data_IF_225714437423
#
_entry.id   IF_225714437423
#
_cell.length_a   1.000
_cell.length_b   1.000
_cell.length_c   1.000
_cell.angle_alpha   90.00
_cell.angle_beta   90.00
_cell.angle_gamma   90.00
#
_symmetry.space_group_name_H-M   'P 1'
#
loop_
_entity.id
_entity.type
_entity.pdbx_description
1 polymer ?
#
# COMPACT_ATOMS: atom_id res chain seq x y z
N UNK A 1 8.22 -18.91 -17.20
CA UNK A 1 9.63 -18.25 -17.49
C UNK A 1 9.82 -17.39 -16.58
N UNK A 2 10.24 -17.62 -15.59
CA UNK A 2 10.76 -16.19 -14.55
C UNK A 2 11.72 -15.37 -15.17
N UNK A 3 11.59 -14.22 -15.33
CA UNK A 3 12.18 -13.27 -16.28
C UNK A 3 13.17 -12.63 -15.02
N UNK A 4 14.48 -13.25 -14.91
CA UNK A 4 15.09 -12.73 -14.30
C UNK A 4 15.30 -11.60 -14.49
N UNK A 5 15.42 -10.69 -13.46
CA UNK A 5 15.45 -9.63 -13.33
C UNK A 5 17.20 -8.97 -13.99
N UNK A 6 17.26 -8.30 -15.15
CA UNK A 6 18.18 -7.82 -15.78
C UNK A 6 18.82 -6.28 -15.20
N UNK A 7 18.16 -5.82 -13.73
CA UNK A 7 18.50 -4.41 -13.61
C UNK A 7 17.32 -3.75 -14.51
N UNK A 8 17.78 -1.77 -14.02
CA UNK A 8 17.02 -1.24 -14.78
C UNK A 8 18.18 -0.74 -15.06
N UNK A 9 17.75 0.28 -16.73
CA UNK A 9 18.75 0.68 -17.01
C UNK A 9 19.95 1.62 -16.68
N UNK A 10 20.93 2.14 -16.90
CA UNK A 10 21.26 3.19 -15.98
C UNK A 10 20.23 4.58 -15.55
N UNK A 11 20.49 5.13 -14.66
CA UNK A 11 19.58 6.46 -14.58
C UNK A 11 19.85 7.17 -15.86
N UNK A 12 21.57 7.07 -16.71
CA UNK A 12 21.78 8.13 -17.88
C UNK A 12 20.48 7.39 -18.91
N UNK A 13 20.81 5.70 -19.30
CA UNK A 13 19.79 5.26 -20.33
C UNK A 13 18.64 5.37 -19.87
N UNK A 14 18.21 5.24 -19.24
CA UNK A 14 16.58 5.24 -19.03
C UNK A 14 15.98 6.94 -19.51
N UNK A 15 16.63 7.73 -19.26
CA UNK A 15 16.30 9.23 -18.93
C UNK A 15 16.30 9.67 -20.55
N UNK A 16 17.46 8.89 -20.71
CA UNK A 16 17.44 9.26 -22.73
C UNK A 16 16.26 9.04 -23.57
N UNK A 17 15.77 7.74 -22.96
CA UNK A 17 14.53 6.91 -23.63
C UNK A 17 13.01 7.78 -23.01
N UNK A 18 13.33 7.61 -21.72
CA UNK A 18 11.85 8.40 -21.21
C UNK A 18 11.69 9.83 -21.30
N UNK A 19 12.51 10.39 -21.43
CA UNK A 19 12.43 12.22 -21.94
C UNK A 19 11.62 12.49 -23.14
N UNK A 20 12.27 11.18 -23.84
CA UNK A 20 11.45 10.96 -25.52
C UNK A 20 10.05 10.65 -25.56
N UNK A 21 9.07 10.02 -24.76
CA UNK A 21 8.24 9.09 -24.40
C UNK A 21 7.04 10.77 -23.90
N UNK A 22 6.98 11.38 -24.62
CA UNK A 22 5.71 12.43 -25.08
C UNK A 22 4.58 12.92 -24.12
N UNK A 23 3.91 11.24 -23.89
CA UNK A 23 2.84 10.62 -23.34
C UNK A 23 3.00 10.43 -21.53
N UNK A 24 4.22 9.54 -21.50
CA UNK A 24 4.45 9.43 -19.82
C UNK A 24 4.80 10.85 -19.59
N UNK A 25 5.79 12.13 -20.02
CA UNK A 25 5.78 13.05 -19.77
C UNK A 25 4.63 13.96 -19.38
N UNK A 26 3.69 14.19 -19.96
CA UNK A 26 2.24 14.41 -20.43
C UNK A 26 1.43 14.09 -18.65
N UNK A 27 1.40 12.74 -18.99
CA UNK A 27 0.80 12.25 -17.47
C UNK A 27 1.46 12.62 -16.12
N UNK A 28 3.07 12.57 -15.95
CA UNK A 28 3.59 12.89 -14.96
C UNK A 28 3.81 14.55 -14.25
N UNK A 29 3.52 14.83 -15.84
CA UNK A 29 3.59 16.66 -15.24
C UNK A 29 1.85 16.91 -14.72
N UNK A 30 0.89 16.34 -15.36
CA UNK A 30 -0.30 16.84 -14.95
C UNK A 30 -0.73 16.15 -13.78
N UNK A 31 -0.36 14.72 -13.26
CA UNK A 31 -0.19 14.45 -12.13
C UNK A 31 -0.14 15.08 -10.63
N UNK A 32 1.39 15.60 -11.10
CA UNK A 32 2.50 16.05 -9.92
C UNK A 32 1.90 17.58 -9.76
N UNK A 33 1.41 18.23 -10.53
CA UNK A 33 0.86 19.52 -10.58
C UNK A 33 -1.10 19.49 -9.76
N UNK A 34 -1.51 18.36 -10.21
CA UNK A 34 -2.86 18.67 -9.89
C UNK A 34 -2.66 18.23 -8.17
N UNK A 35 -1.57 17.22 -7.85
CA UNK A 35 -0.88 16.32 -6.57
C UNK A 35 -1.06 17.81 -5.43
N UNK A 36 -0.33 18.55 -6.12
CA UNK A 36 0.77 19.83 -5.32
C UNK A 36 -0.50 20.35 -5.00
N UNK A 37 -1.56 21.08 -6.32
CA UNK A 37 -2.62 21.79 -5.82
C UNK A 37 -3.45 22.07 -4.29
N UNK A 38 -3.61 20.37 -4.94
CA UNK A 38 -4.86 19.51 -4.18
C UNK A 38 -3.84 19.94 -2.77
N UNK A 39 -2.95 19.30 -2.31
CA UNK A 39 -2.05 19.25 -0.91
C UNK A 39 -2.46 20.91 -0.63
N UNK A 40 -1.48 21.98 -1.39
CA UNK A 40 -1.63 23.34 -1.11
C UNK A 40 -3.23 23.94 0.05
N UNK A 41 -4.08 23.91 -1.42
CA UNK A 41 -5.60 23.92 -0.64
C UNK A 41 -6.27 23.47 0.45
N UNK A 42 -5.82 22.01 0.67
CA UNK A 42 -5.78 21.34 2.06
C UNK A 42 -5.47 21.55 2.84
N UNK A 43 -4.21 22.29 3.45
CA UNK A 43 -3.06 22.69 4.15
C UNK A 43 -3.92 24.57 3.86
N UNK A 44 -4.47 24.78 3.32
CA UNK A 44 -4.64 26.37 3.73
C UNK A 44 -6.06 26.09 4.58
N UNK A 45 -6.95 25.43 4.55
CA UNK A 45 -7.74 25.09 5.78
C UNK A 45 -7.46 25.28 7.00
N UNK A 46 -6.07 25.11 7.44
CA UNK A 46 -5.66 25.06 9.04
C UNK A 46 -4.78 26.12 8.90
N UNK A 47 -5.02 27.18 9.93
CA UNK A 47 -4.70 28.65 10.24
C UNK A 47 -3.08 27.56 11.09
N UNK A 48 -3.15 26.79 11.76
CA UNK A 48 -2.32 26.22 12.80
C UNK A 48 -1.08 25.18 12.14
N UNK A 49 -1.09 24.73 10.36
CA UNK A 49 -0.66 23.92 9.92
C UNK A 49 0.89 23.91 10.34
N UNK A 50 1.75 25.00 10.54
CA UNK A 50 2.89 24.97 10.79
C UNK A 50 2.92 24.31 12.26
N UNK A 51 2.22 24.49 13.02
CA UNK A 51 2.37 24.14 14.92
C UNK A 51 1.65 22.67 14.61
N UNK A 52 1.13 22.12 14.04
CA UNK A 52 0.41 20.78 13.79
C UNK A 52 1.81 19.78 13.34
N UNK A 53 3.28 20.28 12.16
CA UNK A 53 3.94 19.96 11.92
C UNK A 53 4.68 19.87 12.89
N UNK A 54 5.10 20.77 13.63
CA UNK A 54 6.08 20.67 14.60
C UNK A 54 5.52 19.46 16.04
N UNK A 55 4.25 19.71 16.11
CA UNK A 55 3.63 18.52 17.47
C UNK A 55 3.89 17.43 16.59
N UNK A 56 3.91 17.06 15.28
CA UNK A 56 4.11 15.57 14.45
C UNK A 56 5.36 15.58 14.98
N UNK A 57 6.57 16.32 14.51
CA UNK A 57 7.51 15.84 14.76
C UNK A 57 8.27 15.83 16.22
N UNK A 58 7.87 16.69 17.04
CA UNK A 58 8.29 16.44 18.19
C UNK A 58 7.58 14.80 18.93
N UNK A 59 6.20 14.72 18.34
CA UNK A 59 5.83 13.70 18.87
C UNK A 59 6.85 12.31 18.21
N UNK A 60 7.38 12.11 17.16
CA UNK A 60 7.99 11.06 16.56
C UNK A 60 9.58 11.20 17.05
N UNK A 61 9.76 12.51 16.93
CA UNK A 61 11.11 12.72 18.37
C UNK A 61 11.38 11.89 19.65
N UNK A 62 10.55 12.61 20.22
CA UNK A 62 10.37 11.27 21.13
C UNK A 62 9.97 10.28 21.34
N UNK A 63 9.04 9.43 20.51
CA UNK A 63 8.72 8.19 20.30
C UNK A 63 10.05 7.21 19.80
N UNK A 64 10.99 8.30 19.13
CA UNK A 64 12.35 7.61 18.31
C UNK A 64 13.47 7.33 19.42
N UNK A 65 13.72 8.07 20.43
CA UNK A 65 14.41 7.92 21.90
C UNK A 65 14.02 7.12 22.61
N UNK A 66 12.25 6.42 22.61
CA UNK A 66 11.78 5.40 23.48
C UNK A 66 11.59 4.07 22.43
N UNK A 67 12.22 4.10 21.52
CA UNK A 67 11.64 2.46 20.94
C UNK A 67 11.59 1.54 21.93
N UNK A 68 13.14 1.36 22.32
CA UNK A 68 12.78 0.27 23.61
C UNK A 68 11.66 -0.07 24.41
N UNK A 69 11.06 0.82 24.93
CA UNK A 69 10.20 1.30 25.89
C UNK A 69 8.74 0.89 24.82
N UNK A 70 8.11 1.92 24.21
CA UNK A 70 7.53 1.42 23.48
C UNK A 70 7.06 0.12 22.47
N UNK A 71 7.84 -0.40 21.86
CA UNK A 71 8.22 -1.69 21.51
C UNK A 71 7.66 -2.77 22.01
N UNK A 72 8.03 -2.60 23.35
CA UNK A 72 7.97 -3.79 24.39
C UNK A 72 6.46 -3.77 24.98
N UNK A 73 6.00 -2.10 25.03
CA UNK A 73 4.43 -1.85 25.40
C UNK A 73 3.35 -2.46 24.42
N UNK A 74 3.95 -1.91 23.08
CA UNK A 74 3.26 -2.26 21.78
C UNK A 74 2.94 -3.91 21.74
N UNK A 75 4.11 -4.59 21.71
CA UNK A 75 4.03 -6.31 21.95
C UNK A 75 2.75 -6.56 23.17
N UNK A 76 2.83 -6.23 23.89
CA UNK A 76 2.24 -6.78 25.25
C UNK A 76 0.76 -6.33 25.26
N UNK A 77 0.95 -5.04 24.68
CA UNK A 77 -0.79 -5.02 24.53
C UNK A 77 -1.52 -5.55 23.13
N UNK A 78 -0.63 -5.94 21.83
CA UNK A 78 -1.24 -6.72 21.13
C UNK A 78 -1.43 -8.14 21.32
N UNK A 79 -0.20 -8.59 22.20
CA UNK A 79 -0.59 -9.96 22.82
C UNK A 79 -1.81 -9.97 23.74
N UNK A 80 -2.35 -9.23 24.40
CA UNK A 80 -3.13 -9.15 25.35
C UNK A 80 -5.01 -9.20 24.81
N UNK A 81 -4.20 -8.14 23.48
CA UNK A 81 -5.23 -8.39 22.79
C UNK A 81 -5.38 -9.72 21.57
N UNK A 82 -4.90 -10.86 22.21
CA UNK A 82 -4.94 -11.89 21.45
C UNK A 82 -4.04 -12.25 20.20
N UNK A 83 -3.34 -11.10 19.73
CA UNK A 83 -2.65 -10.99 18.81
C UNK A 83 -1.12 -11.97 19.05
N UNK A 84 -0.75 -12.17 17.78
CA UNK A 84 0.78 -12.70 17.81
C UNK A 84 1.60 -11.51 17.37
N UNK A 85 2.84 -11.24 18.20
CA UNK A 85 3.85 -10.53 17.63
C UNK A 85 5.08 -11.29 17.00
N UNK A 86 5.29 -10.83 15.66
CA UNK A 86 6.93 -11.40 15.42
C UNK A 86 8.10 -10.23 15.07
N UNK A 87 8.95 -10.46 15.62
CA UNK A 87 10.23 -9.41 15.51
C UNK A 87 10.81 -10.30 14.06
N UNK A 88 11.39 -8.89 13.34
CA UNK A 88 11.79 -9.29 12.31
C UNK A 88 13.38 -8.55 12.49
N UNK A 89 14.41 -8.77 11.56
CA UNK A 89 15.91 -8.08 11.36
C UNK A 89 15.45 -7.61 10.29
N UNK A 90 15.33 -8.50 9.43
CA UNK A 90 15.58 -7.64 8.20
C UNK A 90 14.37 -8.26 7.21
N UNK A 91 14.45 -8.17 5.51
CA UNK A 91 13.85 -8.56 4.75
C UNK A 91 13.54 -9.74 4.39
N UNK A 92 14.80 -10.59 4.06
CA UNK A 92 14.64 -11.93 4.52
C UNK A 92 13.89 -12.69 5.36
N UNK A 93 13.93 -12.23 6.33
CA UNK A 93 12.89 -12.80 7.73
C UNK A 93 11.93 -12.63 7.56
N UNK A 94 11.56 -11.31 7.53
CA UNK A 94 10.06 -10.66 7.99
C UNK A 94 8.94 -11.60 6.32
N UNK A 95 9.77 -11.75 5.33
CA UNK A 95 9.01 -12.42 4.30
C UNK A 95 9.33 -14.00 4.70
N UNK A 96 10.46 -14.51 5.32
CA UNK A 96 10.04 -15.98 5.33
C UNK A 96 9.28 -16.54 6.54
N UNK A 97 9.06 -15.48 7.99
CA UNK A 97 7.97 -15.26 8.81
C UNK A 97 6.69 -15.19 7.94
N UNK A 98 6.26 -14.07 7.26
CA UNK A 98 4.78 -13.86 6.61
C UNK A 98 4.41 -15.13 5.65
N UNK A 99 5.67 -15.95 4.45
CA UNK A 99 5.48 -17.07 4.22
C UNK A 99 5.15 -18.47 5.32
N UNK A 100 5.64 -18.34 6.04
CA UNK A 100 5.25 -19.98 7.13
C UNK A 100 4.22 -19.61 8.05
N UNK A 101 3.17 -18.65 7.73
CA UNK A 101 2.25 -18.01 8.45
C UNK A 101 1.06 -18.26 7.65
N UNK A 102 1.40 -17.91 6.27
CA UNK A 102 0.61 -18.99 5.50
C UNK A 102 0.12 -19.87 4.79
N UNK A 103 2.01 -20.72 4.81
CA UNK A 103 1.38 -21.89 5.08
C UNK A 103 0.71 -22.82 5.72
N UNK A 104 0.47 -22.42 6.87
CA UNK A 104 0.65 -22.41 8.21
C UNK A 104 -1.79 -22.56 8.31
N UNK A 105 -1.85 -21.63 7.60
CA UNK A 105 -3.12 -21.91 7.32
C UNK A 105 -3.48 -22.20 6.52
N UNK A 106 -3.05 -23.41 5.47
CA UNK A 106 -3.17 -23.92 4.61
C UNK A 106 -3.87 -23.38 3.10
N UNK A 107 -3.71 -22.23 3.25
CA UNK A 107 -3.87 -21.40 1.97
C UNK A 107 -3.12 -20.95 0.83
N UNK A 108 -2.93 -20.87 -0.15
CA UNK A 108 -2.18 -20.12 -1.14
C UNK A 108 -2.67 -19.04 -2.10
N UNK A 109 -3.45 -18.30 -1.44
CA UNK A 109 -4.12 -16.85 -2.19
C UNK A 109 -4.17 -15.79 -1.16
N UNK A 110 -3.55 -15.04 -1.17
CA UNK A 110 -3.40 -13.91 -0.06
C UNK A 110 -3.77 -12.23 -0.67
N UNK A 111 -4.46 -11.93 -0.15
CA UNK A 111 -5.28 -10.32 -0.38
C UNK A 111 -4.03 -8.87 0.01
N UNK A 112 -4.01 -8.25 -0.69
CA UNK A 112 -2.61 -7.29 0.00
C UNK A 112 -3.24 -5.78 0.02
N UNK A 113 -3.13 -5.30 1.27
CA UNK A 113 -3.51 -3.67 1.29
C UNK A 113 -2.04 -3.10 0.63
N UNK A 114 -2.38 -2.53 0.16
CA UNK A 114 -0.84 -1.15 -0.83
C UNK A 114 0.34 -1.33 0.94
N UNK A 115 1.62 -1.31 0.70
CA UNK A 115 2.61 -0.98 1.55
C UNK A 115 3.42 -1.26 1.20
N UNK A 116 3.94 0.38 1.30
CA UNK A 116 5.72 0.50 1.13
C UNK A 116 6.60 -0.56 1.58
N UNK A 117 6.13 -0.91 3.05
CA UNK A 117 7.31 -1.49 3.66
C UNK A 117 6.93 -3.07 2.87
N UNK A 118 5.93 -3.76 2.42
CA UNK A 118 5.77 -5.01 1.96
C UNK A 118 6.41 -4.94 0.53
N UNK A 119 6.57 -3.91 -0.25
CA UNK A 119 7.18 -3.29 -1.21
C UNK A 119 8.83 -3.46 -1.60
N UNK A 120 9.04 -2.78 -0.16
CA UNK A 120 10.75 -2.36 0.13
C UNK A 120 11.31 -4.10 0.77
N UNK A 121 10.39 -4.79 1.21
CA UNK A 121 11.38 -6.44 1.58
C UNK A 121 10.92 -7.53 0.06
N UNK A 122 10.34 -6.95 -0.69
CA UNK A 122 10.19 -7.60 -2.12
C UNK A 122 9.08 -8.98 -1.80
N UNK A 123 7.97 -8.12 -1.07
CA UNK A 123 7.37 -9.88 -0.48
C UNK A 123 6.53 -10.16 -1.46
N UNK A 124 5.71 -9.81 -2.81
CA UNK A 124 5.17 -10.57 -3.32
C UNK A 124 6.33 -11.38 -4.37
N UNK A 125 7.25 -11.17 -4.77
CA UNK A 125 8.30 -12.05 -5.46
C UNK A 125 8.52 -12.98 -4.26
N UNK A 126 8.88 -13.02 -3.28
CA UNK A 126 9.02 -14.24 -2.17
C UNK A 126 7.79 -15.35 -1.73
N UNK A 127 6.68 -14.31 -1.98
CA UNK A 127 5.36 -15.50 -1.93
C UNK A 127 5.48 -16.00 -2.99
N UNK A 128 5.71 -15.72 -4.19
CA UNK A 128 5.25 -16.17 -5.55
C UNK A 128 6.42 -17.59 -5.40
N UNK A 129 7.48 -17.20 -4.80
CA UNK A 129 9.09 -18.01 -5.14
C UNK A 129 7.99 -19.36 -4.17
N UNK A 130 7.57 -19.25 -3.11
CA UNK A 130 7.11 -20.11 -2.14
C UNK A 130 5.54 -20.87 -2.73
N UNK A 131 5.45 -20.14 -4.17
CA UNK A 131 4.10 -20.80 -4.49
C UNK A 131 2.50 -20.40 -4.24
N UNK A 132 3.04 -19.12 -3.22
CA UNK A 132 1.96 -18.02 -2.68
C UNK A 132 1.37 -16.86 -3.78
N UNK A 133 0.36 -16.83 -4.18
CA UNK A 133 -0.48 -15.57 -4.91
C UNK A 133 -1.10 -14.25 -3.97
N UNK A 134 0.05 -13.13 -4.20
CA UNK A 134 -0.45 -12.51 -3.58
C UNK A 134 -1.42 -11.55 -4.42
N UNK A 135 -2.62 -11.42 -4.16
CA UNK A 135 -3.66 -9.63 -4.74
C UNK A 135 -3.38 -8.07 -4.64
N UNK A 136 -3.05 -7.92 -4.94
CA UNK A 136 -3.41 -6.10 -4.73
C UNK A 136 -4.53 -5.73 -4.95
N UNK A 137 -4.95 -5.06 -3.58
CA UNK A 137 -6.26 -4.66 -3.45
C UNK A 137 -6.55 -2.59 -3.90
N UNK A 138 -5.19 -1.94 -3.55
CA UNK A 138 -5.36 -1.09 -4.13
C UNK A 138 -5.51 -0.79 -5.87
N UNK A 139 -6.19 0.56 -6.20
CA UNK A 139 -6.48 0.03 -7.63
C UNK A 139 -5.03 0.45 -8.73
N UNK A 140 -4.32 1.24 -8.52
CA UNK A 140 -3.40 1.62 -8.61
C UNK A 140 -1.91 0.49 -8.93
N UNK A 141 -1.67 -0.02 -7.61
CA UNK A 141 -1.05 -1.66 -7.43
C UNK A 141 -1.89 -2.27 -8.24
N UNK A 142 -3.13 -2.78 -8.48
CA UNK A 142 -3.72 -3.87 -8.98
C UNK A 142 -3.27 -3.64 -10.75
N UNK A 143 -3.39 -1.95 -11.31
CA UNK A 143 -2.76 -2.01 -12.23
C UNK A 143 -1.65 -2.09 -12.81
N UNK A 144 -0.71 -1.48 -12.07
CA UNK A 144 0.81 -2.12 -11.98
C UNK A 144 1.24 -3.87 -11.82
N UNK A 145 0.35 -4.47 -11.13
CA UNK A 145 0.39 -5.74 -11.25
C UNK A 145 -0.31 -6.69 -12.56
N UNK A 146 -1.19 -6.07 -12.77
CA UNK A 146 -2.01 -6.77 -14.31
C UNK A 146 -1.10 -6.26 -15.12
N UNK A 147 -0.52 -5.17 -15.55
CA UNK A 147 0.46 -4.90 -16.56
C UNK A 147 2.05 -5.80 -16.48
N UNK A 148 2.31 -6.10 -15.21
CA UNK A 148 3.64 -7.05 -14.76
C UNK A 148 4.43 -5.80 -14.96
N UNK A 149 4.03 -4.21 -14.59
CA UNK A 149 5.05 -3.37 -14.83
C UNK A 149 5.61 -2.73 -13.07
N UNK A 150 6.07 -1.67 -13.09
CA UNK A 150 6.76 -1.17 -11.67
C UNK A 150 6.20 0.03 -11.02
N UNK A 151 5.71 0.47 -9.81
CA UNK A 151 5.28 1.66 -9.78
C UNK A 151 6.12 2.99 -9.91
N UNK A 152 5.84 3.96 -10.67
CA UNK A 152 6.45 5.31 -11.09
C UNK A 152 6.70 5.89 -9.87
N UNK A 153 5.12 5.83 -8.78
CA UNK A 153 5.35 6.74 -7.63
C UNK A 153 4.81 6.36 -6.15
N UNK A 154 5.40 6.82 -5.09
CA UNK A 154 5.11 6.02 -4.29
C UNK A 154 3.37 6.71 -3.68
N UNK A 155 2.79 7.60 -4.05
CA UNK A 155 1.41 7.76 -3.59
C UNK A 155 0.42 7.06 -4.97
N UNK A 156 1.27 7.43 -5.61
CA UNK A 156 0.25 7.10 -7.02
C UNK A 156 0.94 6.05 -7.91
N UNK A 157 1.00 4.50 -7.98
CA UNK A 157 1.77 3.77 -8.53
C UNK A 157 2.06 3.70 -10.46
N UNK A 158 0.45 3.55 -10.63
CA UNK A 158 0.26 4.04 -11.49
C UNK A 158 -0.11 5.32 -12.46
N UNK A 159 0.68 6.15 -11.64
CA UNK A 159 0.38 8.08 -12.48
C UNK A 159 0.82 7.75 -13.61
N UNK A 160 1.66 6.63 -14.39
CA UNK A 160 2.44 7.22 -15.80
C UNK A 160 0.98 6.14 -16.67
N UNK A 161 0.22 5.75 -16.21
CA UNK A 161 -0.61 5.51 -17.15
C UNK A 161 -2.13 6.12 -17.59
N UNK A 162 -2.40 6.45 -18.68
CA UNK A 162 -3.48 7.01 -18.60
C UNK A 162 -5.23 6.10 -18.82
N UNK A 163 -6.02 6.29 -18.76
CA UNK A 163 -7.40 5.63 -19.01
C UNK A 163 -7.80 4.46 -19.94
N UNK A 164 -7.33 5.16 -21.10
CA UNK A 164 -7.55 3.92 -21.91
C UNK A 164 -5.94 3.17 -21.97
N UNK A 165 -5.38 3.41 -21.49
CA UNK A 165 -4.18 2.41 -21.17
C UNK A 165 -4.55 1.51 -19.90
N UNK A 166 -5.27 1.92 -19.15
CA UNK A 166 -5.98 1.08 -18.11
C UNK A 166 -6.64 -0.37 -18.34
N UNK A 167 -7.63 0.41 -19.22
CA UNK A 167 -9.01 0.09 -20.13
C UNK A 167 -8.51 -1.57 -21.07
N UNK A 168 -7.32 -0.85 -21.92
CA UNK A 168 -6.58 -2.12 -22.65
C UNK A 168 -5.62 -3.23 -21.61
N UNK A 169 -4.98 -2.89 -20.39
CA UNK A 169 -4.65 -3.70 -19.29
C UNK A 169 -5.88 -4.54 -18.73
N UNK A 170 -6.90 -3.70 -18.73
CA UNK A 170 -8.40 -4.52 -17.79
C UNK A 170 -8.64 -6.18 -18.67
N UNK A 171 -9.06 -5.38 -20.21
CA UNK A 171 -9.22 -6.15 -20.99
C UNK A 171 -8.50 -7.63 -20.93
N UNK A 172 -7.20 -7.02 -21.23
CA UNK A 172 -5.78 -8.35 -21.49
C UNK A 172 -5.31 -9.08 -20.72
N UNK A 173 -5.81 -8.82 -19.33
CA UNK A 173 -5.28 -9.31 -18.10
C UNK A 173 -6.06 -10.00 -16.85
N UNK A 174 -7.05 -9.19 -16.69
CA UNK A 174 -8.04 -9.73 -15.87
C UNK A 174 -8.10 -10.66 -15.45
N UNK A 175 -8.39 -11.62 -16.72
CA UNK A 175 -9.25 -13.17 -17.14
C UNK A 175 -8.04 -13.93 -16.41
N UNK A 176 -6.91 -13.64 -16.06
CA UNK A 176 -5.65 -14.43 -15.77
C UNK A 176 -5.54 -14.43 -14.12
N UNK A 177 -5.65 -13.14 -13.40
CA UNK A 177 -6.27 -13.40 -12.30
C UNK A 177 -7.35 -13.11 -11.74
N UNK A 178 -8.51 -13.36 -12.09
CA UNK A 178 -9.87 -13.64 -11.70
C UNK A 178 -11.01 -13.58 -12.49
N UNK A 179 -11.62 -12.39 -12.10
CA UNK A 179 -12.54 -12.31 -12.72
C UNK A 179 -12.56 -11.66 -14.38
N UNK A 180 -12.80 -12.00 -15.65
CA UNK A 180 -12.58 -11.07 -16.50
C UNK A 180 -13.00 -9.61 -17.00
N UNK A 181 -12.51 -8.56 -17.40
CA UNK A 181 -13.23 -7.12 -17.60
C UNK A 181 -14.76 -7.70 -18.50
N UNK A 182 -15.90 -6.46 -18.19
CA UNK A 182 -16.72 -6.14 -19.30
C UNK A 182 -16.07 -6.31 -20.52
N UNK A 183 -17.12 -7.33 -21.51
CA UNK A 183 -16.47 -7.25 -22.90
C UNK A 183 -16.69 -5.89 -23.98
N UNK A 184 -17.45 -4.82 -23.22
CA UNK A 184 -17.51 -3.86 -23.51
C UNK A 184 -17.42 -1.99 -22.79
N UNK A 185 -15.82 -2.66 -21.67
CA UNK A 185 -15.29 -2.11 -20.81
C UNK A 185 -14.99 -0.41 -21.87
N UNK A 186 -15.31 0.39 -21.51
CA UNK A 186 -14.77 1.86 -21.85
C UNK A 186 -13.75 2.36 -20.79
N UNK A 187 -13.12 3.42 -21.34
CA UNK A 187 -12.15 3.83 -20.72
C UNK A 187 -12.82 5.39 -19.93
N UNK A 188 -13.77 5.38 -19.50
CA UNK A 188 -14.51 6.17 -18.73
C UNK A 188 -14.15 5.92 -17.18
N UNK A 189 -13.64 6.82 -16.52
CA UNK A 189 -13.77 6.89 -14.66
C UNK A 189 -14.25 5.46 -13.97
N UNK A 190 -15.67 5.68 -14.44
CA UNK A 190 -16.54 4.73 -13.10
C UNK A 190 -17.04 3.60 -14.09
N UNK A 191 -16.71 2.94 -15.44
CA UNK A 191 -16.68 1.66 -15.66
C UNK A 191 -15.23 0.91 -15.41
N UNK A 192 -14.23 1.98 -15.34
CA UNK A 192 -12.82 1.12 -15.29
C UNK A 192 -13.19 1.09 -13.54
N UNK A 193 -13.27 2.02 -12.75
CA UNK A 193 -13.88 1.56 -11.29
C UNK A 193 -14.71 0.14 -10.76
N UNK A 194 -15.59 0.51 -11.56
CA UNK A 194 -16.83 -0.87 -11.25
C UNK A 194 -16.10 -1.85 -11.89
N UNK A 195 -15.31 -2.31 -13.04
CA UNK A 195 -14.54 -3.60 -13.73
C UNK A 195 -13.49 -3.79 -11.98
N UNK A 196 -12.53 -3.06 -11.76
CA UNK A 196 -11.95 -3.41 -10.95
C UNK A 196 -12.70 -3.75 -9.52
N UNK A 197 -13.59 -2.94 -9.19
CA UNK A 197 -14.77 -3.24 -8.20
C UNK A 197 -14.90 -5.07 -8.15
N UNK A 198 -16.03 -4.90 -9.08
CA UNK A 198 -16.17 -6.54 -9.76
C UNK A 198 -14.93 -7.69 -9.38
N UNK A 199 -14.30 -7.23 -9.99
CA UNK A 199 -13.36 -8.39 -9.76
C UNK A 199 -12.61 -8.67 -8.31
N UNK A 200 -12.12 -7.41 -7.33
CA UNK A 200 -11.90 -7.39 -6.19
C UNK A 200 -12.33 -8.16 -5.09
N UNK A 201 -14.13 -7.50 -5.77
CA UNK A 201 -15.12 -8.36 -4.65
C UNK A 201 -14.89 -9.73 -4.74
N UNK A 202 -14.76 -10.74 -5.93
CA UNK A 202 -14.57 -11.54 -5.76
C UNK A 202 -13.04 -12.20 -5.29
N UNK A 203 -12.17 -11.48 -4.87
CA UNK A 203 -11.21 -11.90 -4.59
C UNK A 203 -11.29 -11.75 -2.57
N UNK A 204 -11.62 -11.24 -2.52
CA UNK A 204 -12.04 -10.90 -0.97
C UNK A 204 -13.06 -11.89 -0.19
N UNK A 205 -14.01 -11.88 -1.12
CA UNK A 205 -15.06 -13.32 -0.65
C UNK A 205 -14.31 -14.56 -0.84
N UNK A 206 -13.66 -15.12 -1.93
CA UNK A 206 -12.91 -16.40 -1.33
C UNK A 206 -11.00 -16.29 -0.14
N UNK A 207 -10.60 -15.24 -0.28
CA UNK A 207 -9.09 -15.67 0.46
C UNK A 207 -9.79 -15.05 1.82
N UNK A 208 -8.74 -16.44 2.30
CA UNK A 208 -8.93 -16.17 3.71
C UNK A 208 -7.69 -16.11 4.56
N UNK A 209 -6.81 -15.44 3.73
CA UNK A 209 -5.59 -14.46 4.63
C UNK A 209 -5.30 -13.12 3.51
N UNK A 210 -5.05 -12.52 4.75
CA UNK A 210 -4.83 -11.02 4.00
C UNK A 210 -3.38 -10.16 4.69
N UNK A 211 -3.15 -9.63 3.83
CA UNK A 211 -1.41 -8.77 4.69
C UNK A 211 -1.92 -7.42 4.21
N UNK A 212 -1.19 -6.86 5.33
CA UNK A 212 -1.68 -4.98 5.64
C UNK A 212 -0.50 -4.32 6.17
N UNK A 213 -0.11 -3.29 5.82
CA UNK A 213 0.55 -2.31 6.59
C UNK A 213 -0.17 -1.79 7.53
N UNK A 214 0.99 -0.72 7.93
CA UNK A 214 0.25 0.18 9.53
C UNK A 214 0.74 1.39 8.66
N UNK A 215 -0.24 2.36 9.13
CA UNK A 215 0.66 3.72 9.08
C UNK A 215 0.96 4.21 10.07
N UNK A 216 0.42 3.59 11.65
CA UNK A 216 0.54 3.97 12.58
C UNK A 216 0.35 2.59 13.57
N UNK A 217 1.21 2.26 14.45
CA UNK A 217 1.19 1.40 15.46
C UNK A 217 0.78 2.32 17.23
N UNK A 218 0.09 2.10 17.99
CA UNK A 218 -0.67 2.95 18.86
C UNK A 218 -0.19 2.24 20.08
N UNK A 219 1.69 2.31 20.87
CA UNK A 219 1.57 1.58 21.92
C UNK A 219 0.86 1.35 23.22
N UNK A 220 0.04 1.97 23.92
CA UNK A 220 -0.68 2.20 24.60
C UNK A 220 -2.14 0.95 24.64
N UNK A 221 -2.40 0.52 23.75
CA UNK A 221 -3.32 -0.29 23.22
C UNK A 221 -3.13 -1.02 22.33
N UNK A 222 -1.72 -0.68 21.46
CA UNK A 222 -1.50 -2.29 20.91
C UNK A 222 -2.77 -2.25 19.72
N UNK A 223 -3.04 -0.80 18.81
CA UNK A 223 -3.96 -0.40 17.65
C UNK A 223 -3.08 -0.35 16.97
N UNK A 224 -3.58 -0.82 15.51
CA UNK A 224 -2.78 -0.42 13.68
C UNK A 224 -3.72 -0.29 13.42
N UNK A 225 -3.06 1.13 12.78
CA UNK A 225 -3.56 2.61 12.01
C UNK A 225 -3.40 2.17 10.90
N UNK A 226 -4.81 1.92 9.77
CA UNK A 226 -4.46 2.14 8.30
C UNK A 226 -5.47 3.10 7.81
N UNK A 227 -4.91 3.73 6.93
CA UNK A 227 -5.79 5.08 5.93
C UNK A 227 -5.90 4.49 4.79
N UNK A 228 -7.05 4.52 4.40
CA UNK A 228 -7.21 4.34 2.91
C UNK A 228 -8.40 5.23 2.92
N UNK A 229 -8.68 4.93 0.94
CA UNK A 229 -9.67 6.10 0.54
C UNK A 229 -10.33 5.46 -0.99
N UNK A 230 -10.85 3.88 -0.57
CA UNK A 230 -11.35 3.58 -1.85
C UNK A 230 -12.20 2.18 -1.38
N UNK A 231 -12.21 1.94 0.05
CA UNK A 231 -13.03 0.92 0.81
C UNK A 231 -12.19 -0.66 1.02
N UNK A 232 -11.27 -0.58 -0.47
CA UNK A 232 -10.61 -1.76 -0.02
C UNK A 232 -10.12 -2.20 0.67
N UNK A 233 -9.21 -1.43 1.32
CA UNK A 233 -8.58 -1.96 2.52
C UNK A 233 -9.60 -2.30 3.74
N UNK A 234 -10.23 -1.66 4.09
CA UNK A 234 -11.49 -2.30 5.11
C UNK A 234 -11.85 -3.53 4.82
N UNK A 235 -12.13 -4.32 3.71
CA UNK A 235 -12.55 -5.34 3.52
C UNK A 235 -10.95 -6.48 3.28
N UNK A 236 -10.16 -6.28 3.07
CA UNK A 236 -8.76 -6.66 3.60
C UNK A 236 -9.06 -7.16 5.16
N UNK A 237 -8.95 -5.88 6.36
CA UNK A 237 -8.98 -6.02 7.43
C UNK A 237 -10.00 -6.87 8.08
N UNK A 238 -11.02 -6.72 7.79
CA UNK A 238 -12.96 -7.22 8.13
C UNK A 238 -13.06 -8.84 7.84
N UNK A 239 -12.59 -9.40 6.42
CA UNK A 239 -13.53 -10.47 5.85
C UNK A 239 -12.63 -11.57 6.22
N UNK A 240 -11.05 -11.49 5.84
CA UNK A 240 -9.93 -12.64 5.87
C UNK A 240 -9.99 -13.34 7.56
N UNK A 241 -9.74 -14.56 7.60
CA UNK A 241 -10.08 -15.34 8.62
C UNK A 241 -8.42 -14.85 9.57
N UNK A 242 -7.08 -14.74 9.02
CA UNK A 242 -6.10 -14.45 9.38
C UNK A 242 -5.27 -13.35 8.59
N UNK A 243 -5.08 -12.47 9.34
CA UNK A 243 -4.85 -11.19 9.28
C UNK A 243 -2.80 -10.51 9.80
N UNK A 244 -2.07 -10.63 8.91
CA UNK A 244 -0.86 -10.26 8.84
C UNK A 244 -0.20 -8.71 8.45
N UNK A 245 -0.17 -8.16 9.45
CA UNK A 245 0.52 -6.69 9.46
C UNK A 245 1.83 -6.34 9.23
N UNK A 246 2.45 -6.13 8.88
CA UNK A 246 3.85 -5.41 8.55
C UNK A 246 4.26 -4.08 8.10
N UNK A 247 5.05 -4.17 9.93
CA UNK A 247 5.30 -2.56 9.81
C UNK A 247 6.53 -2.29 10.30
N UNK A 248 7.39 -0.96 9.55
CA UNK A 248 8.89 -0.85 10.55
C UNK A 248 8.44 -0.25 11.98
N UNK A 249 9.47 -0.53 12.51
CA UNK A 249 9.45 -0.31 14.00
C UNK A 249 9.47 0.96 14.59
N UNK A 250 9.70 2.27 13.77
CA UNK A 250 9.19 3.31 13.46
C UNK A 250 8.39 3.94 13.10
N UNK A 251 7.03 2.90 12.93
CA UNK A 251 5.70 3.34 12.91
C UNK A 251 4.87 3.55 13.66
N UNK A 252 5.78 3.10 15.49
CA UNK A 252 4.89 3.22 16.10
C UNK A 252 4.87 5.10 16.87
N UNK A 253 3.44 4.80 17.67
CA UNK A 253 3.34 6.26 18.48
C UNK A 253 2.48 6.04 20.04
N UNK A 254 3.28 6.86 20.36
CA UNK A 254 3.27 6.37 22.48
C UNK A 254 1.52 6.11 22.21
N UNK A 255 0.23 7.07 22.28
CA UNK A 255 -0.56 7.13 22.83
C UNK A 255 -1.90 7.12 21.91
N UNK A 256 -3.02 6.98 21.95
CA UNK A 256 -3.76 7.17 20.71
C UNK A 256 -4.30 8.74 20.54
N UNK A 257 -4.46 9.23 21.49
CA UNK A 257 -4.54 11.06 21.28
C UNK A 257 -3.20 11.64 20.45
N UNK A 258 -1.89 11.32 20.44
CA UNK A 258 -0.89 11.39 19.09
C UNK A 258 -1.42 10.74 17.88
N UNK A 259 -2.28 10.43 17.75
CA UNK A 259 -2.61 9.61 16.47
C UNK A 259 -3.68 11.06 16.18
N UNK A 260 -4.25 11.93 16.44
CA UNK A 260 -5.23 12.95 16.19
C UNK A 260 -4.44 13.82 15.54
N UNK A 261 -2.87 13.81 16.20
CA UNK A 261 -1.83 15.15 14.88
C UNK A 261 -1.85 14.63 13.69
N UNK A 262 -1.82 13.06 14.03
CA UNK A 262 -1.33 12.41 12.29
C UNK A 262 -2.74 12.17 11.28
N UNK A 263 -3.54 12.22 11.84
CA UNK A 263 -4.99 11.99 11.18
C UNK A 263 -5.16 13.55 10.54
N UNK A 264 -4.60 14.62 11.27
CA UNK A 264 -4.95 15.72 10.67
C UNK A 264 -3.75 16.25 9.31
N UNK A 265 -2.40 16.02 10.15
CA UNK A 265 -1.36 16.26 8.87
C UNK A 265 -1.05 14.92 7.69
N UNK A 266 -1.16 13.32 7.92
CA UNK A 266 -1.13 12.93 7.13
C UNK A 266 -1.93 12.91 5.59
N UNK A 267 -3.02 12.79 5.59
CA UNK A 267 -3.85 13.16 4.38
C UNK A 267 -3.89 14.08 3.88
N UNK A 268 -3.81 15.21 4.34
CA UNK A 268 -3.70 16.74 3.87
C UNK A 268 -2.02 16.89 2.96
N UNK A 269 -1.04 15.91 3.18
CA UNK A 269 0.07 15.92 2.83
C UNK A 269 0.47 14.64 1.89
N UNK A 270 -0.43 14.08 1.46
CA UNK A 270 -0.70 13.20 0.78
C UNK A 270 -1.48 13.49 -0.88
N UNK A 271 -2.63 13.34 -0.97
CA UNK A 271 -3.22 13.04 -2.09
C UNK A 271 -4.39 14.82 -1.76
N UNK A 272 -4.79 14.36 -0.34
CA UNK A 272 -5.32 15.34 0.28
C UNK A 272 -6.85 14.71 -0.57
N UNK A 273 -6.67 13.49 -0.74
CA UNK A 273 -8.70 12.80 -1.07
C UNK A 273 -9.34 12.30 0.30
N UNK A 274 -8.85 12.80 1.42
CA UNK A 274 -10.00 12.56 2.82
C UNK A 274 -10.31 13.53 3.30
#
# INVERSE_FOLDING_TARGET
>A
MSGTYLGLPSFPQAARVSTRDTQLRANLTHATHTIRDKRATAIAELDDWPQLRAAGAAIKDHTLRHLDTYLVQLEQAVTAAGGTVHWALDADEANRIVTDIVHTTGHTEVVKVKSMTTQETGLNEALAQAGITAYETDLAELIVQLDNDKPSHILVPAIHKNRTEIRDIFTRTMAHWGRPAPDNLTDTPTDLAEAARLHLREKFLRTKVAISGANFMIAETGTMAVLESEGNGRMCLTLPDTLITIAGIEKIIPTYQDLEVFLQTLPRSSTADA
#
